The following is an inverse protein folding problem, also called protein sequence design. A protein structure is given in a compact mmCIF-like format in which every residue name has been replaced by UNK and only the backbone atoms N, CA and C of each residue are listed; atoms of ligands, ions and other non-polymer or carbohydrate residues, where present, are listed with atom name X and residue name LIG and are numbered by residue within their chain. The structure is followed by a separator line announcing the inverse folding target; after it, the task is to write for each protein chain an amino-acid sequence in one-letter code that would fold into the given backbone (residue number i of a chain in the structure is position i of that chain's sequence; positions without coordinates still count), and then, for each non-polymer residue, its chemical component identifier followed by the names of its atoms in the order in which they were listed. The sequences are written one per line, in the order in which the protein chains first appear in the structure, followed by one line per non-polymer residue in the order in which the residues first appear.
data_IF_091819075297
#
_entry.id   IF_091819075297
#
_cell.length_a   1.000
_cell.length_b   1.000
_cell.length_c   1.000
_cell.angle_alpha   90.00
_cell.angle_beta   90.00
_cell.angle_gamma   90.00
#
_symmetry.space_group_name_H-M   'P 1'
#
loop_
_entity.id
_entity.type
_entity.pdbx_description
1 polymer ?
#
# COMPACT_ATOMS: atom_id res chain seq x y z
N UNK A 1 -18.30 -7.87 5.31
CA UNK A 1 -19.03 -8.02 5.88
C UNK A 1 -19.47 -9.51 4.69
N UNK A 2 -20.09 -10.16 5.54
CA UNK A 2 -20.45 -11.78 4.69
C UNK A 2 -21.44 -11.31 3.70
N UNK A 3 -21.93 -10.54 3.70
CA UNK A 3 -23.42 -10.17 2.91
C UNK A 3 -23.31 -8.78 1.62
N UNK A 4 -21.72 -8.68 2.07
CA UNK A 4 -21.00 -7.58 1.01
C UNK A 4 -20.08 -8.58 -0.42
N UNK A 5 -21.38 -8.47 -1.38
CA UNK A 5 -20.46 -8.48 -2.73
C UNK A 5 -19.33 -7.78 -3.29
N UNK A 6 -18.00 -8.79 -3.65
CA UNK A 6 -17.18 -8.09 -4.27
C UNK A 6 -17.60 -7.22 -5.76
N UNK A 7 -17.16 -5.86 -5.58
CA UNK A 7 -17.27 -5.16 -6.34
C UNK A 7 -16.67 -5.82 -7.63
N UNK A 8 -16.96 -5.41 -9.15
CA UNK A 8 -16.08 -5.89 -10.23
C UNK A 8 -14.77 -5.25 -10.34
N UNK A 9 -13.67 -5.65 -10.12
CA UNK A 9 -12.54 -4.87 -10.58
C UNK A 9 -12.62 -4.46 -11.97
N UNK A 10 -12.70 -3.08 -12.12
CA UNK A 10 -12.69 -2.10 -12.98
C UNK A 10 -10.95 -2.27 -13.72
N UNK A 11 -11.11 -2.93 -14.71
CA UNK A 11 -9.77 -3.26 -15.72
C UNK A 11 -9.21 -1.91 -16.17
N UNK A 12 -8.31 -1.27 -16.53
CA UNK A 12 -8.12 -0.26 -17.15
C UNK A 12 -7.47 -0.55 -18.45
N UNK A 13 -8.86 -0.85 -19.84
CA UNK A 13 -7.79 -1.27 -20.98
C UNK A 13 -6.50 -0.17 -21.46
N UNK A 14 -5.25 -0.04 -21.08
CA UNK A 14 -4.45 1.14 -21.23
C UNK A 14 -4.25 1.14 -22.82
N UNK A 15 -4.04 -0.23 -23.76
CA UNK A 15 -3.99 -0.20 -24.68
C UNK A 15 -5.21 0.82 -26.06
N UNK A 16 -6.48 0.26 -25.01
CA UNK A 16 -7.70 1.08 -26.17
C UNK A 16 -7.54 2.88 -25.25
N UNK A 17 -6.81 3.09 -24.31
CA UNK A 17 -6.72 4.53 -24.38
C UNK A 17 -5.69 5.13 -24.74
N UNK A 18 -4.30 4.37 -25.15
CA UNK A 18 -3.61 4.54 -26.02
C UNK A 18 -4.18 5.04 -27.34
N UNK A 19 -4.31 3.84 -28.03
CA UNK A 19 -4.93 3.92 -29.31
C UNK A 19 -6.38 5.25 -29.22
N UNK A 20 -6.97 5.51 -28.40
CA UNK A 20 -7.90 6.43 -28.49
C UNK A 20 -7.69 8.19 -28.58
N UNK A 21 -6.22 7.77 -27.81
CA UNK A 21 -5.01 9.28 -27.44
C UNK A 21 -4.36 9.66 -28.75
N UNK A 22 -3.78 8.38 -29.62
CA UNK A 22 -2.99 8.59 -30.73
C UNK A 22 -4.16 8.84 -31.83
N UNK A 23 -5.20 8.78 -32.16
CA UNK A 23 -6.62 9.17 -33.23
C UNK A 23 -6.61 10.24 -32.40
N UNK A 24 -6.81 10.90 -31.46
CA UNK A 24 -7.34 11.91 -31.09
C UNK A 24 -6.01 13.14 -31.83
N UNK A 25 -4.62 12.60 -30.92
CA UNK A 25 -3.54 13.38 -32.08
C UNK A 25 -3.70 13.58 -33.28
N UNK A 26 -4.09 12.89 -33.45
CA UNK A 26 -3.99 12.66 -35.30
C UNK A 26 -4.85 13.61 -35.95
N UNK A 27 -6.54 13.17 -35.28
CA UNK A 27 -7.28 14.64 -35.70
C UNK A 27 -6.93 16.13 -35.38
N UNK A 28 -6.27 15.99 -34.46
CA UNK A 28 -6.15 17.39 -33.90
C UNK A 28 -4.83 18.05 -34.94
N UNK A 29 -4.31 17.33 -35.37
CA UNK A 29 -2.81 17.77 -36.35
C UNK A 29 -3.55 17.97 -37.94
N UNK A 30 -5.02 17.32 -37.96
CA UNK A 30 -5.50 17.84 -39.40
C UNK A 30 -6.69 18.24 -39.21
N UNK A 31 -7.16 19.11 -38.14
CA UNK A 31 -8.20 20.36 -37.60
C UNK A 31 -7.60 21.95 -38.59
N UNK A 32 -8.72 21.68 -39.09
CA UNK A 32 -8.76 23.59 -39.65
C UNK A 32 -8.49 24.43 -38.63
N UNK A 33 -8.44 24.46 -37.98
CA UNK A 33 -8.38 25.57 -36.95
C UNK A 33 -6.97 25.69 -36.15
N UNK A 34 -5.69 24.56 -36.70
CA UNK A 34 -4.62 24.49 -36.45
C UNK A 34 -3.85 25.30 -37.54
N UNK A 35 -2.89 25.97 -36.65
CA UNK A 35 -2.16 27.17 -37.83
C UNK A 35 -1.53 26.16 -38.17
N UNK A 36 -1.16 26.41 -39.61
CA UNK A 36 -0.06 25.98 -40.66
C UNK A 36 1.33 25.54 -40.07
N UNK A 37 2.08 23.96 -40.52
CA UNK A 37 2.76 23.76 -39.69
C UNK A 37 4.22 24.61 -40.05
N UNK A 38 3.93 25.29 -40.54
CA UNK A 38 4.94 26.29 -40.54
C UNK A 38 5.27 27.15 -39.83
N UNK A 39 3.53 27.84 -38.66
CA UNK A 39 3.70 28.73 -37.99
C UNK A 39 3.84 28.08 -36.87
N UNK A 40 3.04 26.73 -36.37
CA UNK A 40 3.60 25.78 -35.48
C UNK A 40 5.23 25.61 -35.45
N UNK A 41 5.81 25.35 -36.27
CA UNK A 41 7.34 25.24 -36.34
C UNK A 41 8.10 26.54 -36.04
N UNK A 42 7.46 27.50 -36.24
CA UNK A 42 8.17 28.92 -35.76
C UNK A 42 8.00 29.25 -34.53
N UNK A 43 6.91 28.48 -33.75
CA UNK A 43 6.86 28.49 -32.44
C UNK A 43 7.70 27.72 -31.37
N UNK A 44 7.72 26.57 -32.07
CA UNK A 44 8.39 25.70 -31.34
C UNK A 44 9.74 25.79 -31.57
N UNK A 45 10.20 26.79 -32.49
CA UNK A 45 11.87 27.64 -32.39
C UNK A 45 12.07 28.43 -31.32
N UNK A 46 10.93 29.50 -31.91
CA UNK A 46 11.17 30.31 -30.18
C UNK A 46 11.40 29.92 -28.90
N UNK A 47 10.36 28.88 -28.31
CA UNK A 47 10.81 28.02 -27.81
C UNK A 47 12.43 27.31 -27.45
N UNK A 48 12.85 27.11 -28.21
CA UNK A 48 14.61 26.92 -28.30
C UNK A 48 14.97 27.64 -27.90
N UNK A 49 14.72 28.75 -28.46
CA UNK A 49 15.74 30.06 -28.39
C UNK A 49 15.69 31.04 -26.53
N UNK A 50 14.20 30.32 -26.14
CA UNK A 50 13.87 31.19 -24.72
C UNK A 50 14.41 30.88 -23.66
N UNK A 51 14.60 32.13 -22.78
CA UNK A 51 15.66 31.40 -21.57
C UNK A 51 14.25 31.06 -20.74
N UNK A 52 14.72 30.68 -19.27
CA UNK A 52 13.78 30.64 -18.22
C UNK A 52 12.55 31.08 -17.83
N UNK A 53 13.22 32.74 -17.96
CA UNK A 53 11.89 33.33 -17.34
C UNK A 53 10.85 34.01 -18.34
N UNK A 54 11.01 33.55 -19.72
CA UNK A 54 9.97 33.92 -20.38
C UNK A 54 9.35 32.72 -20.95
N UNK A 55 9.67 31.41 -20.95
CA UNK A 55 9.60 29.81 -21.24
C UNK A 55 7.56 30.14 -21.22
N UNK A 56 7.44 30.16 -20.32
CA UNK A 56 5.80 30.07 -19.95
C UNK A 56 4.82 30.99 -21.43
N UNK A 57 5.71 32.41 -21.72
CA UNK A 57 4.83 32.82 -22.52
C UNK A 57 4.84 31.97 -23.76
N UNK A 58 6.17 31.59 -23.99
CA UNK A 58 6.56 30.79 -25.72
C UNK A 58 5.53 29.62 -25.52
N UNK A 59 5.22 28.78 -24.28
CA UNK A 59 4.52 27.63 -24.45
C UNK A 59 3.05 27.93 -24.73
N UNK A 60 2.63 29.04 -23.94
CA UNK A 60 1.10 29.00 -24.20
C UNK A 60 0.48 29.74 -25.51
N UNK A 61 2.09 30.46 -26.00
CA UNK A 61 1.91 30.75 -27.46
C UNK A 61 1.62 29.90 -28.58
N UNK A 62 2.83 28.80 -27.84
CA UNK A 62 3.17 27.45 -29.33
C UNK A 62 1.29 26.69 -28.61
N UNK A 63 1.33 26.68 -27.92
CA UNK A 63 -0.30 25.57 -27.11
C UNK A 63 -1.48 26.52 -28.37
N UNK A 64 -1.26 28.05 -28.45
CA UNK A 64 -2.60 28.06 -28.73
C UNK A 64 -2.62 28.13 -30.50
N UNK A 65 -1.08 28.18 -31.16
CA UNK A 65 -1.42 27.30 -32.39
C UNK A 65 -1.77 26.25 -32.64
N UNK A 66 -2.10 25.24 -31.76
CA UNK A 66 -2.37 23.91 -31.76
C UNK A 66 -0.71 22.98 -31.59
N UNK A 67 0.42 23.19 -31.03
CA UNK A 67 1.62 22.59 -30.42
C UNK A 67 0.66 21.43 -29.15
N UNK A 68 1.53 20.25 -29.24
CA UNK A 68 1.12 19.18 -28.59
C UNK A 68 2.39 19.34 -27.17
N UNK A 69 1.70 19.07 -26.21
CA UNK A 69 2.95 19.35 -24.94
C UNK A 69 4.08 18.67 -25.40
N UNK A 70 3.80 17.23 -26.23
CA UNK A 70 5.30 16.02 -26.68
C UNK A 70 6.39 17.21 -27.57
N UNK A 71 5.53 17.96 -28.71
CA UNK A 71 6.11 18.82 -29.48
C UNK A 71 6.90 19.88 -28.37
N UNK A 72 6.08 20.73 -27.42
CA UNK A 72 6.60 21.75 -27.18
C UNK A 72 7.91 21.36 -25.79
N UNK A 73 7.82 19.82 -24.72
CA UNK A 73 8.78 19.43 -24.58
C UNK A 73 9.96 19.19 -25.18
N UNK A 74 9.71 18.46 -26.26
CA UNK A 74 10.89 18.27 -27.17
C UNK A 74 11.83 19.72 -27.49
N UNK A 75 10.96 20.49 -27.93
CA UNK A 75 11.73 22.11 -28.01
C UNK A 75 12.10 22.52 -27.15
N UNK A 76 11.90 22.42 -25.91
CA UNK A 76 12.10 23.28 -25.03
C UNK A 76 13.76 22.54 -24.40
N UNK A 77 13.95 20.83 -24.52
CA UNK A 77 15.21 20.58 -24.54
C UNK A 77 16.14 19.94 -25.39
N UNK A 78 15.64 20.42 -26.84
CA UNK A 78 16.97 20.52 -27.87
C UNK A 78 17.70 20.80 -27.74
N UNK A 79 17.51 22.34 -27.61
CA UNK A 79 19.39 22.49 -27.55
C UNK A 79 19.83 23.12 -26.11
N UNK A 80 19.81 22.33 -25.18
CA UNK A 80 19.73 22.20 -23.76
C UNK A 80 21.08 21.12 -23.74
N UNK A 81 21.11 19.94 -24.48
CA UNK A 81 22.23 19.39 -24.17
C UNK A 81 21.88 18.36 -23.48
N UNK A 82 22.31 16.99 -23.24
CA UNK A 82 21.83 15.81 -22.99
C UNK A 82 21.56 14.58 -22.96
N UNK A 83 22.56 13.58 -22.70
CA UNK A 83 21.76 12.19 -22.88
C UNK A 83 20.58 12.00 -22.50
N UNK A 84 19.83 11.51 -23.35
CA UNK A 84 18.26 10.98 -23.21
C UNK A 84 18.42 10.23 -21.65
N UNK A 85 18.21 10.78 -20.67
CA UNK A 85 17.74 9.92 -19.49
C UNK A 85 16.81 9.04 -19.43
N UNK A 86 17.36 7.56 -20.14
CA UNK A 86 16.00 6.78 -20.48
C UNK A 86 15.32 6.22 -18.92
N UNK A 87 14.31 6.85 -18.04
CA UNK A 87 13.65 6.45 -17.42
C UNK A 87 13.03 5.26 -18.13
N UNK A 88 12.49 4.62 -17.22
CA UNK A 88 11.66 3.24 -17.22
C UNK A 88 10.34 4.19 -16.62
N UNK A 89 9.68 4.66 -17.27
CA UNK A 89 8.03 5.13 -17.05
C UNK A 89 7.62 4.69 -16.26
N UNK A 90 7.27 5.20 -14.78
CA UNK A 90 6.30 4.41 -13.37
C UNK A 90 4.94 4.78 -14.76
N UNK A 91 4.19 3.01 -14.44
CA UNK A 91 2.87 2.76 -15.28
C UNK A 91 2.30 2.97 -14.38
N UNK A 92 0.76 3.62 -14.91
CA UNK A 92 -0.19 3.79 -14.12
C UNK A 92 -0.56 2.48 -13.39
N UNK A 93 -0.97 3.00 -11.48
CA UNK A 93 -1.32 2.44 -10.73
C UNK A 93 -2.22 2.53 -10.06
N UNK A 94 -3.56 1.97 -10.05
CA UNK A 94 -4.38 2.27 -8.93
C UNK A 94 -3.97 2.43 -7.55
N UNK A 95 -3.98 3.49 -6.71
CA UNK A 95 -3.28 3.52 -5.39
C UNK A 95 -3.58 2.47 -4.24
N UNK A 96 -5.27 1.74 -4.12
CA UNK A 96 -5.93 1.02 -3.73
C UNK A 96 -5.55 -0.19 -4.50
N UNK A 97 -4.95 -0.62 -5.49
CA UNK A 97 -4.68 -1.92 -6.18
C UNK A 97 -3.80 -3.12 -4.63
N UNK A 98 -2.72 -2.38 -4.15
CA UNK A 98 -2.70 -3.42 -3.51
C UNK A 98 -3.26 -3.77 -1.87
N UNK A 99 -3.79 -2.99 -1.59
CA UNK A 99 -5.11 -3.31 -0.72
C UNK A 99 -6.16 -4.08 -1.35
N UNK A 100 -6.63 -4.21 -2.57
CA UNK A 100 -7.27 -4.85 -3.19
C UNK A 100 -6.68 -6.39 -3.52
N UNK A 101 -5.67 -6.46 -3.96
CA UNK A 101 -5.36 -7.67 -3.98
C UNK A 101 -5.26 -8.51 -2.45
N UNK A 102 -4.93 -7.66 -1.49
CA UNK A 102 -4.61 -8.42 -0.13
C UNK A 102 -6.13 -8.87 0.11
N UNK A 103 -7.27 -8.37 0.29
CA UNK A 103 -8.22 -8.22 -0.11
C UNK A 103 -9.01 -9.73 -0.71
N UNK A 104 -8.39 -9.60 -1.63
CA UNK A 104 -8.65 -10.83 -2.95
C UNK A 104 -8.24 -12.05 -2.40
N UNK A 105 -6.84 -11.69 -2.15
CA UNK A 105 -5.70 -13.09 -1.51
C UNK A 105 -6.43 -13.61 -0.15
N UNK A 106 -7.16 -12.87 0.51
CA UNK A 106 -7.55 -13.64 1.98
C UNK A 106 -9.26 -14.09 1.63
N UNK A 107 -9.73 -13.51 0.82
CA UNK A 107 -11.51 -14.06 0.30
C UNK A 107 -10.83 -15.37 -0.35
N UNK A 108 -9.48 -15.67 -1.19
CA UNK A 108 -9.04 -16.80 -2.00
C UNK A 108 -9.14 -17.89 -0.96
N UNK A 109 -8.46 -17.49 -0.04
CA UNK A 109 -8.15 -18.11 1.40
C UNK A 109 -9.01 -18.84 1.41
N UNK A 110 -10.48 -18.14 2.30
CA UNK A 110 -11.84 -18.35 2.44
C UNK A 110 -12.33 -19.56 2.02
N UNK A 111 -12.16 -19.43 0.16
CA UNK A 111 -12.82 -20.18 -0.54
C UNK A 111 -12.04 -21.88 -0.40
N UNK A 112 -10.64 -21.68 -0.57
CA UNK A 112 -10.11 -22.94 -0.58
C UNK A 112 -10.10 -23.56 0.66
N UNK A 113 -9.63 -23.04 2.16
CA UNK A 113 -9.81 -23.24 3.22
C UNK A 113 -11.32 -23.73 4.05
N UNK A 114 -12.74 -22.90 3.45
CA UNK A 114 -13.95 -22.77 4.05
C UNK A 114 -13.41 -22.02 5.19
N UNK A 115 -12.97 -21.32 5.82
CA UNK A 115 -12.68 -20.33 6.55
C UNK A 115 -11.96 -19.31 6.33
N UNK A 116 -12.25 -17.75 7.01
CA UNK A 116 -10.84 -16.99 7.06
C UNK A 116 -9.59 -16.92 7.26
N UNK A 117 -8.53 -16.20 7.48
CA UNK A 117 -7.22 -17.04 8.46
C UNK A 117 -7.81 -15.88 9.07
N UNK A 118 -7.49 -16.11 10.61
CA UNK A 118 -8.35 -16.48 11.75
C UNK A 118 -6.97 -15.21 12.50
N UNK A 119 -7.09 -13.41 12.98
CA UNK A 119 -5.84 -12.87 13.73
C UNK A 119 -6.68 -12.95 15.27
N UNK A 120 -6.28 -13.28 16.31
CA UNK A 120 -6.17 -12.58 17.79
C UNK A 120 -5.68 -10.93 17.67
N UNK A 121 -6.20 -10.54 19.12
CA UNK A 121 -6.03 -9.36 19.84
C UNK A 121 -5.90 -9.68 20.95
N UNK A 122 -4.23 -9.99 21.33
CA UNK A 122 -4.17 -10.34 22.95
C UNK A 122 -3.82 -9.10 23.61
N UNK A 123 -5.33 -8.36 23.70
CA UNK A 123 -5.10 -7.68 24.89
C UNK A 123 -4.88 -7.27 26.33
N UNK A 124 -4.01 -7.53 26.81
CA UNK A 124 -2.82 -7.04 28.02
C UNK A 124 -3.44 -6.19 28.61
N UNK A 125 -3.61 -5.94 30.30
CA UNK A 125 -3.67 -5.51 31.20
C UNK A 125 -5.35 -4.78 30.77
N UNK A 126 -5.32 -3.93 31.76
CA UNK A 126 -6.81 -2.73 32.17
C UNK A 126 -6.76 -2.31 30.61
N UNK A 127 -8.15 -2.13 30.37
CA UNK A 127 -9.00 -1.72 28.76
C UNK A 127 -8.04 -0.06 28.93
N UNK A 128 -8.06 0.85 29.94
CA UNK A 128 -7.03 2.35 29.20
C UNK A 128 -5.35 1.61 28.98
N UNK A 129 -5.12 0.33 28.86
CA UNK A 129 -3.58 0.19 28.31
C UNK A 129 -3.92 -0.49 27.04
N UNK A 130 -4.35 -1.09 26.81
CA UNK A 130 -4.91 -1.64 25.47
C UNK A 130 -5.59 -1.15 24.80
N UNK A 131 -7.02 -0.61 24.75
CA UNK A 131 -8.11 -0.07 23.84
C UNK A 131 -7.13 0.70 22.44
N UNK A 132 -6.57 1.45 22.91
CA UNK A 132 -6.14 2.31 21.22
C UNK A 132 -5.54 1.54 20.58
N UNK A 133 -4.24 0.12 20.98
CA UNK A 133 -3.70 -0.55 19.99
C UNK A 133 -4.61 -1.63 20.02
N UNK A 134 -5.13 -2.12 20.32
CA UNK A 134 -6.68 -3.16 19.69
C UNK A 134 -7.60 -2.51 18.59
N UNK A 135 -8.08 -1.10 19.10
CA UNK A 135 -8.47 -0.45 17.57
C UNK A 135 -7.44 -0.23 16.62
N UNK A 136 -6.72 0.30 17.05
CA UNK A 136 -5.58 0.10 16.02
C UNK A 136 -5.18 -0.87 15.04
N UNK A 137 -4.71 -1.86 15.42
CA UNK A 137 -4.66 -3.28 15.00
C UNK A 137 -5.89 -3.83 14.03
N UNK A 138 -6.74 -4.19 15.13
CA UNK A 138 -8.33 -4.10 14.34
C UNK A 138 -8.05 -3.28 12.96
N UNK A 139 -8.08 -2.39 12.71
CA UNK A 139 -8.58 -1.47 11.58
C UNK A 139 -7.19 -1.74 10.80
N UNK A 140 -6.41 -1.65 11.40
CA UNK A 140 -4.83 -2.17 10.55
C UNK A 140 -5.19 -4.06 9.73
N UNK A 141 -5.55 -4.19 10.25
CA UNK A 141 -5.73 -6.38 9.91
C UNK A 141 -7.11 -5.72 8.91
N UNK A 142 -8.28 -5.32 9.70
CA UNK A 142 -9.32 -4.82 8.31
C UNK A 142 -8.72 -4.33 6.98
N UNK A 143 -7.53 -3.74 7.05
CA UNK A 143 -7.22 -3.18 5.58
C UNK A 143 -6.91 -4.50 4.43
N UNK A 144 -6.42 -5.65 5.06
CA UNK A 144 -6.20 -6.76 4.64
C UNK A 144 -7.47 -8.02 4.03
N UNK A 145 -8.56 -6.72 4.81
CA UNK A 145 -10.22 -8.03 4.80
C UNK A 145 -9.94 -9.14 5.67
N UNK A 146 -9.04 -9.13 6.88
CA UNK A 146 -9.20 -9.74 8.17
C UNK A 146 -10.02 -8.96 8.94
N UNK A 147 -11.16 -9.95 10.14
CA UNK A 147 -11.40 -9.25 11.12
C UNK A 147 -11.59 -10.07 12.44
N UNK A 148 -10.09 -9.03 13.33
CA UNK A 148 -9.66 -9.84 14.37
C UNK A 148 -10.80 -10.18 15.11
N UNK A 149 -10.27 -11.10 15.99
CA UNK A 149 -11.08 -11.62 17.23
C UNK A 149 -10.37 -11.24 18.92
N UNK A 150 -10.94 -10.47 19.77
CA UNK A 150 -10.34 -10.36 21.09
C UNK A 150 -11.36 -10.65 22.42
N UNK A 151 -10.80 -10.65 23.07
CA UNK A 151 -11.62 -10.39 24.63
C UNK A 151 -11.38 -9.39 25.12
N UNK A 152 -12.51 -9.78 26.42
CA UNK A 152 -12.04 -8.22 27.38
C UNK A 152 -10.55 -7.61 28.15
N UNK A 153 -9.68 -8.04 27.93
CA UNK A 153 -8.22 -7.75 28.53
C UNK A 153 -7.78 -9.53 29.22
N UNK A 154 -6.40 -9.76 29.31
CA UNK A 154 -5.77 -10.69 29.85
C UNK A 154 -5.06 -10.36 31.22
N UNK A 155 -4.78 -10.38 32.07
CA UNK A 155 -3.77 -10.40 32.99
C UNK A 155 -2.82 -11.19 32.79
N UNK A 156 -2.65 -12.70 32.30
CA UNK A 156 -1.47 -13.57 32.05
C UNK A 156 -1.24 -14.00 30.40
N UNK A 157 -0.17 -13.91 29.83
CA UNK A 157 0.33 -14.53 28.53
C UNK A 157 -0.38 -15.73 28.57
N UNK A 158 -0.28 -16.65 29.15
CA UNK A 158 -0.87 -18.22 29.23
C UNK A 158 -2.82 -17.90 29.08
N UNK A 159 -3.27 -17.01 29.91
CA UNK A 159 -4.78 -17.07 29.38
C UNK A 159 -5.05 -16.34 27.74
N UNK A 160 -4.09 -15.29 27.66
CA UNK A 160 -4.35 -14.65 26.75
C UNK A 160 -4.46 -15.56 25.26
N UNK A 161 -2.82 -16.33 25.27
CA UNK A 161 -2.89 -17.53 24.43
C UNK A 161 -3.63 -18.13 24.44
N UNK A 162 -4.36 -19.33 25.50
CA UNK A 162 -5.54 -20.15 25.61
C UNK A 162 -6.98 -19.34 24.67
N UNK A 163 -7.25 -18.43 24.94
CA UNK A 163 -7.94 -17.89 24.31
C UNK A 163 -7.90 -17.44 22.57
N UNK A 164 -6.30 -17.75 22.29
CA UNK A 164 -6.03 -17.40 20.63
C UNK A 164 -6.36 -18.94 20.13
N UNK A 165 -5.69 -20.01 20.48
CA UNK A 165 -6.02 -21.11 20.75
C UNK A 165 -7.44 -21.41 20.26
N UNK A 166 -8.29 -20.93 21.26
CA UNK A 166 -9.74 -21.43 21.56
C UNK A 166 -10.33 -21.16 19.90
N UNK A 167 -9.35 -19.60 19.74
CA UNK A 167 -10.03 -18.95 18.32
C UNK A 167 -9.92 -19.54 16.82
N UNK A 168 -8.75 -20.69 17.28
CA UNK A 168 -7.94 -20.75 15.62
C UNK A 168 -6.94 -19.85 15.12
N UNK A 169 -6.53 -19.20 16.27
CA UNK A 169 -5.91 -17.73 15.34
C UNK A 169 -4.55 -18.41 14.60
N UNK A 170 -4.58 -18.08 13.55
CA UNK A 170 -2.84 -17.71 12.18
C UNK A 170 -1.87 -16.82 13.10
N UNK A 171 -2.56 -15.45 13.59
CA UNK A 171 -1.44 -14.58 14.12
C UNK A 171 -2.48 -14.34 15.29
N UNK A 172 -1.43 -13.75 16.06
CA UNK A 172 -1.44 -12.89 17.24
C UNK A 172 -0.78 -11.86 17.47
N UNK A 173 -2.14 -10.53 17.89
CA UNK A 173 -1.43 -9.50 17.92
C UNK A 173 -1.26 -9.01 19.29
N UNK A 174 -0.25 -8.88 20.00
CA UNK A 174 -0.24 -8.37 21.32
C UNK A 174 -0.54 -6.88 21.13
N UNK A 175 -1.24 -6.34 22.24
CA UNK A 175 -1.50 -4.96 22.44
C UNK A 175 -1.61 -4.54 24.17
N UNK A 176 -0.69 -3.99 24.50
CA UNK A 176 -0.40 -3.12 25.67
C UNK A 176 0.06 -2.08 25.50
N UNK A 177 1.11 -1.42 26.82
CA UNK A 177 2.02 -0.42 26.52
C UNK A 177 2.95 -0.73 26.54
N UNK A 178 4.10 0.50 26.23
CA UNK A 178 5.78 0.00 25.97
C UNK A 178 6.03 -0.58 27.29
N UNK A 179 5.49 0.28 27.83
CA UNK A 179 6.41 0.64 29.46
C UNK A 179 6.72 -1.14 29.63
N UNK A 180 5.37 -1.92 29.29
CA UNK A 180 4.86 -3.25 29.74
C UNK A 180 5.77 -4.33 28.98
N UNK A 181 5.96 -3.58 27.68
CA UNK A 181 6.84 -4.72 26.70
C UNK A 181 8.16 -5.79 27.21
N UNK A 182 8.48 -4.81 27.87
CA UNK A 182 10.42 -5.52 28.30
C UNK A 182 9.72 -6.83 29.00
N UNK A 183 9.01 -7.00 29.73
CA UNK A 183 9.01 -7.96 30.46
C UNK A 183 7.64 -9.17 29.93
N UNK A 184 6.80 -8.35 29.23
CA UNK A 184 5.72 -9.03 28.99
C UNK A 184 5.53 -9.77 27.83
N UNK A 185 6.59 -9.38 26.51
CA UNK A 185 6.90 -10.02 25.66
C UNK A 185 8.01 -11.04 25.07
N UNK A 186 8.85 -11.48 26.52
CA UNK A 186 9.47 -12.19 25.52
C UNK A 186 8.55 -13.38 26.65
N UNK A 187 7.79 -13.09 27.76
CA UNK A 187 6.83 -14.29 28.29
C UNK A 187 6.08 -14.93 27.08
N UNK A 188 5.55 -13.79 26.47
CA UNK A 188 4.06 -13.93 25.50
C UNK A 188 4.67 -14.96 25.07
N UNK A 189 5.72 -14.71 23.72
CA UNK A 189 6.62 -15.75 23.06
C UNK A 189 6.85 -16.92 23.74
N UNK A 190 7.35 -17.22 24.55
CA UNK A 190 7.28 -18.08 24.85
C UNK A 190 5.96 -19.23 25.19
N UNK A 191 4.95 -18.70 25.70
CA UNK A 191 3.75 -19.46 25.84
C UNK A 191 3.28 -19.64 24.41
N UNK A 192 3.49 -18.42 23.35
CA UNK A 192 2.91 -18.79 22.13
C UNK A 192 4.06 -19.80 21.30
N UNK A 193 4.79 -20.01 21.33
CA UNK A 193 6.35 -20.91 20.58
C UNK A 193 5.56 -22.80 21.21
N UNK A 194 4.72 -22.57 22.38
CA UNK A 194 4.49 -24.20 23.21
C UNK A 194 3.15 -24.18 22.98
N UNK A 195 2.04 -23.43 22.46
CA UNK A 195 0.50 -23.50 21.94
C UNK A 195 0.63 -22.99 20.84
N UNK A 196 0.96 -22.69 19.95
CA UNK A 196 0.18 -22.31 18.63
C UNK A 196 1.75 -21.53 18.07
N UNK A 197 2.85 -22.73 17.69
CA UNK A 197 4.08 -22.95 17.21
C UNK A 197 4.61 -22.11 15.62
N UNK A 198 3.47 -21.93 14.98
CA UNK A 198 3.24 -21.45 13.94
C UNK A 198 2.48 -20.55 13.56
N UNK A 199 1.50 -20.16 14.48
CA UNK A 199 1.28 -18.90 14.17
C UNK A 199 2.23 -17.29 14.22
N UNK A 200 1.91 -16.31 13.54
CA UNK A 200 2.79 -15.13 13.47
C UNK A 200 2.50 -14.02 14.86
N UNK A 201 3.68 -13.77 15.52
CA UNK A 201 3.14 -13.17 16.31
C UNK A 201 3.44 -11.64 16.28
N UNK A 202 2.51 -11.09 16.27
CA UNK A 202 2.50 -9.37 16.40
C UNK A 202 3.11 -8.66 17.44
N UNK A 203 3.70 -7.29 17.26
CA UNK A 203 3.68 -5.78 18.55
C UNK A 203 3.09 -4.56 17.68
N UNK A 204 1.88 -4.38 18.73
CA UNK A 204 0.89 -3.13 18.14
C UNK A 204 2.17 -1.94 18.93
N UNK A 205 2.64 -1.19 18.51
CA UNK A 205 4.05 -0.48 18.84
C UNK A 205 5.42 -0.87 18.22
N UNK A 206 6.31 0.24 18.43
CA UNK A 206 7.83 -0.13 18.30
C UNK A 206 8.46 0.79 19.21
N UNK A 207 8.92 -0.46 19.82
CA UNK A 207 9.61 -0.18 21.06
C UNK A 207 11.12 -0.44 20.85
N UNK A 208 11.58 0.58 20.36
CA UNK A 208 12.72 0.80 19.64
C UNK A 208 14.38 0.31 20.23
N UNK A 209 14.39 0.32 21.59
CA UNK A 209 15.74 -0.25 22.20
C UNK A 209 15.20 -1.99 22.45
N UNK A 210 14.51 -2.40 22.01
CA UNK A 210 14.39 -3.86 22.50
C UNK A 210 13.71 -4.56 20.75
N UNK A 211 13.95 -4.17 20.08
CA UNK A 211 13.33 -4.91 18.73
C UNK A 211 14.44 -5.85 18.34
N UNK A 212 15.25 -5.73 18.47
CA UNK A 212 16.00 -7.00 18.43
C UNK A 212 16.24 -8.29 19.35
N UNK A 213 16.26 -7.60 20.71
CA UNK A 213 15.62 -8.42 21.46
C UNK A 213 14.04 -9.38 21.15
N UNK A 214 12.98 -8.60 21.32
CA UNK A 214 11.38 -9.49 20.66
C UNK A 214 11.93 -10.05 19.41
N UNK A 215 12.64 -9.34 18.34
CA UNK A 215 12.75 -10.69 17.44
C UNK A 215 13.32 -11.20 17.83
N UNK A 216 14.48 -11.87 18.34
CA UNK A 216 15.22 -13.13 18.75
C UNK A 216 14.20 -14.02 19.79
N UNK A 217 13.39 -13.16 20.73
CA UNK A 217 12.30 -13.59 21.29
C UNK A 217 10.91 -14.09 20.74
N UNK A 218 10.87 -14.27 19.69
CA UNK A 218 10.28 -14.86 18.41
C UNK A 218 8.78 -14.01 17.93
N UNK A 219 8.98 -12.31 17.82
CA UNK A 219 8.11 -11.54 17.47
C UNK A 219 8.44 -11.38 15.73
N UNK A 220 7.65 -11.64 14.64
CA UNK A 220 7.81 -11.57 13.76
C UNK A 220 7.36 -9.97 13.07
N UNK A 221 6.85 -9.08 13.49
CA UNK A 221 6.59 -7.74 12.62
C UNK A 221 5.89 -6.94 13.91
N UNK A 222 6.13 -5.55 13.69
CA UNK A 222 5.85 -4.88 14.70
C UNK A 222 4.69 -3.52 13.66
N UNK A 223 3.40 -3.99 14.13
CA UNK A 223 2.81 -2.30 14.08
C UNK A 223 2.65 -1.43 14.49
N UNK A 224 2.47 0.13 13.35
CA UNK A 224 2.47 1.03 14.03
C UNK A 224 2.48 2.09 13.20
N UNK A 225 2.30 3.55 13.71
CA UNK A 225 1.93 4.89 12.63
C UNK A 225 2.82 4.70 11.29
N UNK A 226 4.51 4.42 11.38
CA UNK A 226 5.03 4.42 10.05
C UNK A 226 5.40 2.98 9.68
N UNK A 227 4.67 2.06 9.83
CA UNK A 227 4.34 1.08 9.08
C UNK A 227 3.91 1.14 7.76
N UNK A 228 4.49 0.62 6.76
CA UNK A 228 3.93 0.10 5.49
C UNK A 228 2.92 -0.95 5.63
N UNK A 229 2.00 -0.55 5.57
CA UNK A 229 0.72 -1.18 5.68
C UNK A 229 0.33 -2.28 4.72
N UNK A 230 0.76 -1.85 3.78
CA UNK A 230 0.08 -3.07 2.98
C UNK A 230 1.74 -3.86 2.68
N UNK A 231 2.67 -3.65 2.58
CA UNK A 231 3.82 -4.78 2.73
C UNK A 231 4.06 -5.78 3.63
N UNK A 232 3.52 -4.75 5.20
CA UNK A 232 3.33 -5.42 6.16
C UNK A 232 2.38 -6.36 6.30
N UNK A 233 1.17 -6.29 5.76
CA UNK A 233 -0.11 -7.22 5.73
C UNK A 233 0.50 -7.86 4.96
N UNK A 234 1.20 -8.17 4.02
CA UNK A 234 1.60 -8.83 2.80
C UNK A 234 2.32 -10.11 3.47
N UNK A 235 3.46 -9.25 4.22
CA UNK A 235 4.08 -10.78 5.25
C UNK A 235 3.48 -11.84 6.02
N UNK A 236 2.46 -10.60 7.03
CA UNK A 236 1.59 -11.65 7.84
C UNK A 236 0.92 -12.14 7.09
N UNK A 237 0.12 -12.17 5.98
CA UNK A 237 -1.15 -13.26 5.12
C UNK A 237 -0.06 -14.07 4.91
N UNK A 238 1.29 -13.45 4.11
CA UNK A 238 2.06 -14.66 3.59
C UNK A 238 1.93 -15.79 5.13
N UNK A 239 2.81 -15.65 6.30
CA UNK A 239 3.12 -16.08 7.62
C UNK A 239 1.32 -17.28 7.63
N UNK A 240 0.60 -16.29 7.27
CA UNK A 240 -0.42 -17.32 7.83
C UNK A 240 -1.00 -18.08 7.14
N UNK A 241 -0.32 -18.46 5.94
CA UNK A 241 -0.38 -19.40 4.70
C UNK A 241 -1.36 -18.92 3.56
N UNK A 242 -1.50 -17.36 3.45
CA UNK A 242 -2.33 -16.99 2.64
C UNK A 242 -1.26 -16.87 0.94
N UNK A 243 -1.71 -17.05 -0.45
CA UNK A 243 -1.08 -16.92 -1.02
C UNK A 243 -1.42 -15.56 -1.49
N UNK A 244 -0.21 -14.89 -2.14
CA UNK A 244 -0.54 -13.16 -2.84
C UNK A 244 -0.31 -13.36 -4.09
#
# INVERSE_FOLDING_TARGET
DPQEMPLERRTEDLETVRARRAETLRVLRTMPDRAEETAVKERLSRIMETGRDSIMNALIDAASQGATIGEMGRAWRAPRGGEPVAARPIGPRRRAGQYESLRAATQAFRRTTGAPPVVFLATMGPLAQHKARAEFSSDFMAAAGCMPRMGTGYDTPEAAVEAAVAAGARAVVLCSTDDTYPALVPAFCTVMKQRLPDAAIIVAGLPQEHLEAFTQAGVHEFIHLRSDVAATLGRILSRMGVTL
#
